data_IF_924387331710
#
_entry.id   IF_924387331710
#
_cell.length_a   1.000
_cell.length_b   1.000
_cell.length_c   1.000
_cell.angle_alpha   90.00
_cell.angle_beta   90.00
_cell.angle_gamma   90.00
#
_symmetry.space_group_name_H-M   'P 1'
#
loop_
_entity.id
_entity.type
_entity.pdbx_description
1 polymer ?
#
# COMPACT_ATOMS: atom_id res chain seq x y z
N UNK A 1 30.39 1.04 -27.86
CA UNK A 1 29.21 -0.38 -28.34
C UNK A 1 28.31 -1.76 -27.41
N UNK A 2 27.67 -1.02 -26.26
CA UNK A 2 27.45 -2.42 -25.63
C UNK A 2 26.43 -3.53 -26.46
N UNK A 3 26.16 -4.76 -26.24
CA UNK A 3 25.68 -5.48 -26.85
C UNK A 3 24.50 -5.42 -26.27
N UNK A 4 22.97 -6.17 -26.65
CA UNK A 4 21.58 -6.15 -26.01
C UNK A 4 21.44 -7.15 -25.33
N UNK A 5 21.15 -7.70 -24.33
CA UNK A 5 20.41 -8.68 -23.29
C UNK A 5 19.47 -9.68 -24.24
N UNK A 6 19.18 -10.83 -24.22
CA UNK A 6 18.41 -11.42 -24.98
C UNK A 6 17.36 -11.72 -23.53
N UNK A 7 16.15 -11.62 -24.07
CA UNK A 7 15.30 -11.75 -23.59
C UNK A 7 14.70 -13.65 -22.78
N UNK A 8 14.59 -13.15 -21.14
CA UNK A 8 14.01 -14.83 -20.76
C UNK A 8 12.71 -14.92 -21.24
N UNK A 9 12.89 -16.64 -21.65
CA UNK A 9 11.27 -16.84 -22.10
C UNK A 9 10.16 -16.90 -20.93
N UNK A 10 9.36 -16.01 -21.36
CA UNK A 10 8.00 -16.21 -20.06
C UNK A 10 6.79 -16.96 -20.15
N UNK A 11 6.72 -18.20 -19.91
CA UNK A 11 5.89 -19.03 -19.69
C UNK A 11 4.32 -18.59 -19.44
N UNK A 12 3.85 -18.61 -20.75
CA UNK A 12 1.93 -17.86 -20.26
C UNK A 12 1.53 -19.53 -19.62
N UNK A 13 0.60 -19.50 -18.79
CA UNK A 13 -0.49 -19.93 -18.36
C UNK A 13 -1.65 -19.34 -18.83
N UNK A 14 -2.34 -19.84 -19.39
CA UNK A 14 -3.74 -19.68 -20.01
C UNK A 14 -5.15 -20.03 -18.20
N UNK A 15 -5.46 -19.31 -17.68
CA UNK A 15 -6.30 -20.03 -16.90
C UNK A 15 -7.59 -20.60 -17.70
N UNK A 16 -7.37 -22.06 -17.86
CA UNK A 16 -8.49 -22.84 -17.76
C UNK A 16 -8.96 -23.43 -16.36
N UNK A 17 -10.36 -23.09 -16.26
CA UNK A 17 -11.14 -23.53 -14.91
C UNK A 17 -10.80 -25.18 -14.64
N UNK A 18 -10.02 -25.12 -13.84
CA UNK A 18 -9.89 -27.09 -13.70
C UNK A 18 -8.92 -27.00 -12.17
N UNK A 19 -9.98 -27.49 -11.34
CA UNK A 19 -9.48 -28.09 -9.81
C UNK A 19 -8.54 -28.88 -9.61
N UNK A 20 -7.47 -27.92 -9.34
CA UNK A 20 -6.46 -28.89 -8.88
C UNK A 20 -6.36 -29.39 -7.44
N UNK A 21 -6.14 -30.70 -6.73
CA UNK A 21 -5.99 -31.04 -5.87
C UNK A 21 -5.47 -30.57 -4.77
N UNK A 22 -5.79 -30.14 -3.72
CA UNK A 22 -4.81 -29.47 -2.03
C UNK A 22 -4.04 -30.54 -1.98
N UNK A 23 -3.08 -30.57 -1.86
CA UNK A 23 -1.78 -31.52 -0.75
C UNK A 23 -1.40 -30.53 0.11
N UNK A 24 -1.75 -31.52 1.31
CA UNK A 24 -1.50 -31.67 2.55
C UNK A 24 -0.97 -30.12 3.39
N UNK A 25 -1.44 -29.20 3.94
CA UNK A 25 -1.78 -28.13 5.28
C UNK A 25 -2.71 -29.20 5.98
N UNK A 26 -2.08 -30.05 6.71
CA UNK A 26 -2.46 -30.49 8.20
C UNK A 26 -1.29 -30.60 8.84
N UNK A 27 -1.20 -29.51 10.17
CA UNK A 27 -1.94 -29.94 11.53
C UNK A 27 -1.36 -28.71 12.15
N UNK A 28 -2.35 -28.49 12.70
CA UNK A 28 -2.36 -27.64 14.51
C UNK A 28 -3.69 -27.31 14.60
N UNK A 29 -4.42 -28.16 14.90
CA UNK A 29 -5.85 -27.61 16.05
C UNK A 29 -5.05 -27.82 17.15
N UNK A 30 -5.95 -26.43 17.97
CA UNK A 30 -5.46 -26.58 19.41
C UNK A 30 -6.92 -26.68 19.51
N UNK A 31 -7.41 -27.16 20.94
CA UNK A 31 -8.98 -27.31 21.50
C UNK A 31 -9.30 -25.75 22.12
N UNK A 32 -10.40 -25.31 21.94
CA UNK A 32 -11.40 -24.47 22.49
C UNK A 32 -12.13 -25.15 23.88
N UNK A 33 -11.91 -23.86 25.00
CA UNK A 33 -12.95 -24.22 26.19
C UNK A 33 -14.51 -24.03 25.96
N UNK A 34 -15.21 -24.77 26.54
CA UNK A 34 -16.48 -24.99 26.37
C UNK A 34 -17.14 -23.36 26.87
N UNK A 35 -18.18 -23.08 26.30
CA UNK A 35 -19.34 -22.96 26.75
C UNK A 35 -19.47 -21.23 27.05
N UNK A 36 -20.32 -20.47 25.84
CA UNK A 36 -21.11 -19.60 26.53
C UNK A 36 -21.75 -19.20 25.22
N UNK A 37 -23.41 -19.40 25.16
CA UNK A 37 -24.49 -19.20 24.28
C UNK A 37 -24.60 -17.77 23.84
N UNK A 38 -23.82 -18.03 22.35
CA UNK A 38 -24.63 -16.81 21.66
C UNK A 38 -25.70 -16.64 21.25
N UNK A 39 -26.33 -15.48 21.38
CA UNK A 39 -27.85 -14.98 20.33
C UNK A 39 -27.82 -15.79 19.06
N UNK A 40 -29.04 -16.00 18.98
CA UNK A 40 -29.50 -16.34 17.30
C UNK A 40 -29.31 -15.17 16.01
N UNK A 41 -28.24 -16.46 15.62
CA UNK A 41 -27.73 -15.67 14.05
C UNK A 41 -28.86 -16.29 12.97
N UNK A 42 -29.95 -14.76 13.09
CA UNK A 42 -31.02 -14.78 11.47
C UNK A 42 -31.04 -13.36 11.80
N UNK A 43 -30.13 -12.45 10.50
CA UNK A 43 -30.44 -11.33 10.24
C UNK A 43 -29.24 -10.52 9.76
N UNK A 44 -28.76 -11.10 8.66
CA UNK A 44 -27.87 -10.46 7.53
C UNK A 44 -29.05 -10.09 6.69
N UNK A 45 -28.80 -8.63 6.67
CA UNK A 45 -29.52 -7.73 5.76
C UNK A 45 -28.43 -7.63 4.17
N UNK A 46 -28.38 -8.84 3.20
CA UNK A 46 -27.63 -8.28 1.95
C UNK A 46 -28.17 -6.96 1.22
N UNK A 47 -26.96 -6.41 1.56
CA UNK A 47 -26.88 -5.13 1.87
C UNK A 47 -26.55 -5.22 -0.34
N UNK A 48 -27.83 -5.52 -0.34
CA UNK A 48 -27.74 -5.02 -2.26
C UNK A 48 -27.59 -3.44 -2.83
N UNK A 49 -26.12 -3.56 -2.72
CA UNK A 49 -25.52 -2.46 -3.86
C UNK A 49 -26.63 -2.68 -4.96
N UNK A 50 -27.20 -2.32 -5.81
CA UNK A 50 -27.55 -1.73 -6.71
C UNK A 50 -26.69 -1.82 -8.01
N UNK A 51 -26.17 -2.61 -8.95
CA UNK A 51 -25.88 -2.60 -10.31
C UNK A 51 -26.55 -1.28 -10.66
N UNK A 52 -25.72 0.30 -10.05
CA UNK A 52 -25.68 1.17 -10.73
C UNK A 52 -24.53 1.40 -11.48
N UNK A 53 -24.68 2.14 -12.31
CA UNK A 53 -24.32 2.00 -13.77
C UNK A 53 -22.65 2.19 -13.92
N UNK A 54 -21.90 2.12 -14.70
CA UNK A 54 -19.93 2.36 -14.61
C UNK A 54 -20.32 4.10 -13.66
N UNK A 55 -18.97 4.17 -13.17
CA UNK A 55 -18.74 5.57 -12.64
C UNK A 55 -18.36 6.38 -13.70
N UNK A 56 -18.69 7.45 -13.37
CA UNK A 56 -18.39 8.69 -14.19
C UNK A 56 -17.28 9.35 -13.79
N UNK A 57 -16.68 9.11 -12.74
CA UNK A 57 -15.40 10.15 -12.22
C UNK A 57 -14.28 9.31 -11.28
N UNK A 58 -13.18 9.69 -11.07
CA UNK A 58 -12.52 9.50 -10.50
C UNK A 58 -12.69 9.18 -8.67
N UNK A 59 -13.32 10.32 -8.51
CA UNK A 59 -13.94 10.69 -7.01
C UNK A 59 -14.94 9.55 -6.87
N UNK A 60 -15.90 9.38 -7.71
CA UNK A 60 -16.75 7.71 -7.85
C UNK A 60 -15.78 6.56 -7.60
N UNK A 61 -15.08 6.43 -8.45
CA UNK A 61 -14.23 5.07 -7.90
C UNK A 61 -13.78 4.76 -6.73
N UNK A 62 -13.24 6.08 -6.06
CA UNK A 62 -12.62 6.18 -5.06
C UNK A 62 -13.84 5.64 -3.95
N UNK A 63 -15.22 6.62 -3.61
CA UNK A 63 -15.99 6.11 -2.83
C UNK A 63 -16.83 4.66 -2.94
N UNK A 64 -16.29 4.09 -4.29
CA UNK A 64 -17.27 2.89 -4.60
C UNK A 64 -16.69 1.52 -3.84
N UNK A 65 -15.03 2.52 -3.71
CA UNK A 65 -13.93 0.92 -3.12
C UNK A 65 -14.54 1.40 -1.35
N UNK A 66 -14.19 2.32 -1.17
CA UNK A 66 -14.59 2.95 0.69
C UNK A 66 -15.71 2.12 0.97
N UNK A 67 -16.85 2.16 0.14
CA UNK A 67 -17.67 1.63 0.75
C UNK A 67 -17.88 0.49 0.72
N UNK A 68 -17.15 -0.12 -0.38
CA UNK A 68 -17.15 -2.02 -0.62
C UNK A 68 -16.43 -2.64 0.25
N UNK A 69 -15.16 -1.88 0.75
CA UNK A 69 -14.56 -2.16 1.59
C UNK A 69 -14.79 -2.20 3.31
N UNK A 70 -15.74 -1.26 3.43
CA UNK A 70 -16.33 -0.83 4.47
C UNK A 70 -17.55 -1.88 4.85
N UNK A 71 -17.83 -2.70 3.53
CA UNK A 71 -19.16 -3.54 3.86
C UNK A 71 -18.77 -5.26 3.92
N UNK A 72 -17.11 -4.96 3.63
CA UNK A 72 -16.60 -6.36 3.96
C UNK A 72 -15.48 -6.43 4.99
N UNK A 73 -16.39 -5.42 6.12
CA UNK A 73 -15.48 -5.30 7.55
C UNK A 73 -14.05 -4.53 7.60
N UNK A 74 -13.70 -3.79 6.80
CA UNK A 74 -12.49 -3.15 6.82
C UNK A 74 -12.89 -1.73 7.77
N UNK A 75 -12.04 -1.45 8.42
CA UNK A 75 -12.14 0.21 9.28
C UNK A 75 -11.14 1.16 7.86
N UNK A 76 -12.09 1.72 7.55
CA UNK A 76 -11.92 3.03 6.69
C UNK A 76 -11.39 3.85 7.25
N UNK A 77 -9.92 3.91 7.27
CA UNK A 77 -9.01 4.81 7.27
C UNK A 77 -8.60 6.44 6.09
N UNK A 78 -8.34 7.38 7.00
CA UNK A 78 -7.60 8.37 6.28
C UNK A 78 -6.18 8.34 5.68
N UNK A 79 -5.83 8.69 4.39
CA UNK A 79 -4.19 9.10 3.84
C UNK A 79 -3.30 9.32 5.08
N UNK A 80 -2.22 8.85 5.18
CA UNK A 80 -1.22 9.18 6.04
C UNK A 80 -0.66 10.85 5.42
N UNK A 81 -0.55 11.51 7.12
CA UNK A 81 -0.10 13.21 6.82
C UNK A 81 1.62 13.19 6.79
N UNK A 82 1.99 12.22 6.14
CA UNK A 82 3.40 12.53 6.10
C UNK A 82 4.17 11.87 4.18
N UNK A 83 4.84 12.30 3.69
CA UNK A 83 5.13 11.63 2.63
C UNK A 83 5.43 10.25 2.42
N UNK A 84 4.86 9.49 1.69
CA UNK A 84 5.13 7.69 1.48
C UNK A 84 5.19 7.59 0.14
N UNK A 85 6.38 6.10 -0.38
CA UNK A 85 6.20 5.80 -1.47
C UNK A 85 5.27 4.95 -1.69
N UNK A 86 4.58 4.43 -1.12
CA UNK A 86 3.21 3.33 -0.98
C UNK A 86 2.17 3.57 0.15
N UNK A 87 0.96 3.03 0.11
CA UNK A 87 0.24 2.40 1.47
C UNK A 87 0.80 1.88 2.65
N UNK A 88 1.89 0.74 1.78
CA UNK A 88 2.15 0.04 2.95
C UNK A 88 3.31 0.23 4.24
N UNK A 89 3.46 2.06 3.57
CA UNK A 89 4.39 2.87 4.66
C UNK A 89 3.60 3.37 5.54
N UNK A 90 2.19 3.15 5.60
CA UNK A 90 1.53 3.65 6.43
C UNK A 90 1.51 2.75 7.89
N UNK A 91 1.65 3.39 8.82
CA UNK A 91 1.94 2.80 10.11
C UNK A 91 0.89 1.63 10.24
N UNK A 92 -1.07 1.87 9.34
CA UNK A 92 -1.74 1.12 9.70
C UNK A 92 -1.39 0.18 8.67
N UNK A 93 -0.57 -0.16 8.08
CA UNK A 93 0.04 -1.00 7.10
C UNK A 93 1.04 -1.56 7.75
N UNK A 94 2.37 -1.28 7.59
CA UNK A 94 3.64 -1.79 8.21
C UNK A 94 3.26 -2.34 9.55
N UNK A 95 3.32 -1.30 10.83
CA UNK A 95 3.41 -1.93 12.31
C UNK A 95 1.84 -2.75 12.65
N UNK A 96 0.73 -2.56 11.91
CA UNK A 96 -0.17 -3.43 12.26
C UNK A 96 -0.10 -4.82 10.94
N UNK A 97 0.89 -5.04 10.38
CA UNK A 97 1.10 -6.38 9.59
C UNK A 97 1.43 -6.78 11.09
N UNK A 98 2.54 -6.85 12.34
CA UNK A 98 3.58 -7.00 13.00
C UNK A 98 2.28 -7.71 14.31
N UNK A 99 2.67 -8.54 15.11
CA UNK A 99 2.04 -9.09 15.97
C UNK A 99 0.93 -9.60 15.73
N UNK A 100 0.15 -10.60 16.86
CA UNK A 100 -1.27 -11.53 16.80
C UNK A 100 -2.09 -10.67 16.95
N UNK A 101 -2.78 -9.25 17.28
CA UNK A 101 -3.95 -8.70 16.99
C UNK A 101 -4.46 -8.24 15.81
N UNK A 102 -5.46 -9.08 15.34
CA UNK A 102 -6.23 -8.72 14.43
C UNK A 102 -6.60 -7.63 13.79
N UNK A 103 -6.96 -7.10 12.38
CA UNK A 103 -6.94 -5.96 12.11
C UNK A 103 -7.08 -6.15 10.29
N UNK A 104 -8.02 -4.88 10.03
CA UNK A 104 -8.98 -4.97 9.08
C UNK A 104 -8.92 -3.48 8.47
N UNK A 105 -8.06 -3.18 7.64
CA UNK A 105 -8.25 -1.73 7.32
C UNK A 105 -8.53 -1.47 5.60
N UNK A 106 -9.04 0.08 5.40
CA UNK A 106 -9.13 0.32 3.90
C UNK A 106 -8.44 1.48 3.66
N UNK A 107 -7.99 2.53 2.71
CA UNK A 107 -7.97 3.60 2.67
C UNK A 107 -7.08 3.89 0.86
N UNK A 108 -7.75 5.19 1.06
CA UNK A 108 -6.75 5.89 0.35
C UNK A 108 -5.18 6.20 0.77
N UNK A 109 -3.78 5.87 -0.16
CA UNK A 109 -2.64 6.47 0.24
C UNK A 109 -2.39 7.61 -1.23
N UNK A 110 -2.47 8.96 -1.21
CA UNK A 110 -1.39 9.77 -1.78
C UNK A 110 -0.03 9.15 -1.56
N UNK A 111 0.97 8.98 -2.88
CA UNK A 111 1.97 7.96 -2.75
C UNK A 111 2.87 8.94 -3.54
N UNK A 112 4.02 9.35 -3.15
CA UNK A 112 5.25 10.05 -3.75
C UNK A 112 6.69 9.12 -4.48
N UNK A 113 6.63 9.14 -5.62
CA UNK A 113 7.95 8.48 -6.17
C UNK A 113 8.78 9.88 -6.84
N UNK A 114 9.49 10.12 -6.21
CA UNK A 114 10.11 11.77 -6.80
C UNK A 114 10.58 11.33 -8.01
N UNK A 115 11.65 10.16 -8.49
CA UNK A 115 12.04 9.34 -9.56
C UNK A 115 11.47 9.15 -10.71
N UNK A 116 9.89 8.91 -10.58
CA UNK A 116 8.48 8.83 -11.82
C UNK A 116 8.43 9.78 -12.52
N UNK A 117 8.63 11.62 -11.87
CA UNK A 117 8.04 12.96 -12.21
C UNK A 117 8.00 12.38 -13.98
N UNK A 118 7.03 13.34 -14.73
CA UNK A 118 7.60 13.01 -15.69
C UNK A 118 6.69 14.61 -16.31
N UNK A 119 6.95 15.21 -15.66
CA UNK A 119 6.26 17.36 -15.99
C UNK A 119 5.11 17.15 -16.68
N UNK A 120 4.04 15.98 -16.29
CA UNK A 120 2.76 16.20 -16.81
C UNK A 120 2.68 16.06 -17.91
N UNK A 121 3.39 15.81 -18.75
CA UNK A 121 3.42 14.86 -19.93
C UNK A 121 3.24 13.51 -20.44
N UNK A 122 3.79 12.38 -19.34
CA UNK A 122 3.35 11.21 -20.01
C UNK A 122 1.59 10.81 -19.68
N UNK A 123 1.56 9.87 -20.23
CA UNK A 123 0.02 9.58 -20.02
C UNK A 123 -0.64 8.82 -18.75
N UNK A 124 0.51 7.95 -18.24
CA UNK A 124 0.38 7.03 -17.06
C UNK A 124 1.43 6.63 -16.02
N UNK A 125 2.85 7.88 -15.98
CA UNK A 125 3.64 8.08 -15.23
C UNK A 125 3.44 9.36 -13.99
N UNK A 126 3.30 9.12 -12.97
CA UNK A 126 3.35 10.57 -12.23
C UNK A 126 4.14 10.21 -10.79
N UNK A 127 4.84 11.07 -10.35
CA UNK A 127 5.85 11.24 -8.89
C UNK A 127 4.52 11.23 -8.28
N UNK A 128 3.29 11.89 -8.03
CA UNK A 128 2.22 11.42 -7.04
C UNK A 128 1.25 11.31 -7.92
N UNK A 129 0.83 10.05 -7.35
CA UNK A 129 -0.01 9.39 -7.40
C UNK A 129 -1.31 8.98 -6.19
N UNK A 130 -2.18 8.22 -6.30
CA UNK A 130 -3.65 7.48 -5.33
C UNK A 130 -3.16 5.94 -5.50
N UNK A 131 -2.81 5.33 -4.15
CA UNK A 131 -3.25 4.30 -4.34
C UNK A 131 -4.41 3.76 -3.55
N UNK A 132 -5.33 2.52 -3.74
CA UNK A 132 -5.96 2.20 -2.78
C UNK A 132 -5.46 1.41 -1.84
N UNK A 133 -5.40 1.28 -0.79
CA UNK A 133 -4.16 0.42 -0.19
C UNK A 133 -5.78 -0.51 0.95
N UNK A 134 -5.58 -2.04 0.61
CA UNK A 134 -6.40 -2.82 1.81
C UNK A 134 -5.64 -3.71 2.67
N UNK A 135 -5.54 -3.61 3.85
CA UNK A 135 -4.48 -5.14 4.79
C UNK A 135 -5.52 -5.70 6.03
N UNK A 136 -5.82 -6.57 5.53
CA UNK A 136 -6.79 -7.60 6.41
C UNK A 136 -5.71 -8.79 7.48
N UNK A 137 -5.70 -9.27 8.39
CA UNK A 137 -4.75 -9.50 9.09
C UNK A 137 -5.67 -10.67 10.50
N UNK A 138 -6.13 -12.00 10.52
CA UNK A 138 -5.16 -12.48 9.36
C UNK A 138 -6.12 -12.41 7.91
N UNK A 139 -5.53 -12.91 6.88
CA UNK A 139 -5.70 -12.72 5.50
C UNK A 139 -6.82 -14.12 5.52
N UNK A 140 -8.20 -13.43 4.91
CA UNK A 140 -9.16 -14.40 4.36
C UNK A 140 -8.98 -15.11 3.46
N UNK A 141 -9.76 -16.37 3.32
CA UNK A 141 -9.17 -17.48 2.63
C UNK A 141 -9.91 -17.07 0.83
N UNK A 142 -10.43 -16.19 0.86
CA UNK A 142 -11.72 -15.76 -0.20
C UNK A 142 -11.14 -14.14 -0.39
N UNK A 143 -9.85 -14.14 0.29
CA UNK A 143 -9.55 -12.77 -0.81
C UNK A 143 -8.99 -12.13 -1.75
N UNK A 144 -8.86 -13.40 -2.85
CA UNK A 144 -9.17 -13.00 -3.93
C UNK A 144 -10.37 -12.97 -4.91
N UNK A 145 -11.33 -13.47 -4.35
CA UNK A 145 -12.71 -13.52 -4.58
C UNK A 145 -13.32 -12.31 -3.85
N UNK A 146 -12.81 -11.24 -2.61
CA UNK A 146 -13.40 -10.01 -2.51
C UNK A 146 -12.86 -9.18 -3.50
N UNK A 147 -11.53 -9.30 -3.78
CA UNK A 147 -10.35 -8.58 -4.28
C UNK A 147 -11.25 -8.42 -6.22
N UNK A 148 -12.10 -9.44 -6.46
CA UNK A 148 -12.55 -9.54 -7.79
C UNK A 148 -13.81 -8.98 -7.68
N UNK A 149 -14.33 -9.18 -6.60
CA UNK A 149 -15.91 -7.94 -6.38
C UNK A 149 -15.56 -6.40 -6.19
N UNK A 150 -14.48 -6.16 -5.91
CA UNK A 150 -14.20 -4.96 -5.48
C UNK A 150 -13.81 -3.86 -6.92
N UNK A 151 -13.34 -5.21 -7.83
CA UNK A 151 -13.18 -4.65 -9.37
C UNK A 151 -14.53 -4.84 -10.07
N UNK A 152 -15.77 -5.38 -9.99
CA UNK A 152 -16.86 -5.03 -10.13
C UNK A 152 -17.97 -4.32 -9.76
N UNK A 153 -17.74 -3.60 -8.41
CA UNK A 153 -17.84 -2.76 -7.90
C UNK A 153 -17.79 -1.69 -8.48
N UNK A 154 -16.71 -1.31 -9.27
CA UNK A 154 -16.01 -0.23 -9.82
C UNK A 154 -16.65 -0.40 -11.10
N UNK A 155 -16.67 -1.14 -11.58
CA UNK A 155 -17.32 -1.20 -13.10
C UNK A 155 -16.76 -2.29 -14.36
N UNK A 156 -15.62 -2.69 -13.49
CA UNK A 156 -15.12 -4.00 -14.26
C UNK A 156 -15.36 -5.12 -14.62
N UNK A 157 -15.78 -5.64 -15.89
CA UNK A 157 -16.64 -6.75 -15.83
C UNK A 157 -15.35 -7.50 -15.88
N UNK A 158 -15.09 -8.53 -15.33
CA UNK A 158 -14.31 -9.92 -15.60
C UNK A 158 -14.72 -10.53 -16.20
N UNK A 159 -15.95 -10.69 -17.24
CA UNK A 159 -16.12 -11.24 -18.40
C UNK A 159 -15.81 -10.58 -19.66
N UNK A 160 -15.51 -9.10 -19.77
CA UNK A 160 -15.35 -8.44 -20.83
C UNK A 160 -14.01 -8.47 -20.61
N UNK A 161 -12.79 -7.99 -19.26
CA UNK A 161 -11.89 -7.59 -19.26
C UNK A 161 -10.66 -9.02 -19.09
N UNK A 162 -9.45 -8.93 -19.20
CA UNK A 162 -8.69 -10.08 -19.28
C UNK A 162 -7.62 -9.63 -18.20
N UNK A 163 -8.70 -10.30 -16.81
CA UNK A 163 -7.73 -10.33 -15.32
C UNK A 163 -7.12 -11.53 -15.20
N UNK A 164 -6.19 -11.18 -15.05
CA UNK A 164 -4.74 -12.01 -14.66
C UNK A 164 -4.15 -11.87 -13.51
N UNK A 165 -3.76 -12.66 -12.73
CA UNK A 165 -2.83 -12.90 -11.78
C UNK A 165 -1.40 -13.69 -11.70
N UNK A 166 -0.47 -12.30 -12.04
CA UNK A 166 1.26 -12.61 -12.76
C UNK A 166 1.52 -13.64 -11.22
N UNK A 167 2.43 -14.26 -11.02
CA UNK A 167 3.09 -14.79 -9.67
C UNK A 167 4.35 -13.51 -10.10
N UNK A 168 4.57 -13.19 -8.75
CA UNK A 168 5.22 -12.00 -8.41
C UNK A 168 6.04 -12.17 -6.62
N UNK A 169 7.23 -12.18 -6.31
CA UNK A 169 7.31 -12.25 -5.31
C UNK A 169 7.61 -10.37 -4.40
N UNK A 170 6.67 -9.57 -3.80
CA UNK A 170 7.11 -8.47 -2.96
C UNK A 170 8.10 -8.27 -2.81
N UNK A 171 9.10 -7.20 -2.37
CA UNK A 171 9.84 -6.66 -1.37
C UNK A 171 10.27 -5.02 -1.10
N UNK A 172 10.19 -5.01 -0.52
CA UNK A 172 10.55 -3.49 0.46
C UNK A 172 11.87 -3.33 0.69
N UNK A 173 12.94 -3.39 0.28
CA UNK A 173 14.20 -3.02 0.98
C UNK A 173 14.22 -2.04 2.58
N UNK A 174 14.07 -0.95 2.37
CA UNK A 174 13.69 0.25 3.28
C UNK A 174 12.87 -0.60 4.93
N UNK A 175 11.66 -1.15 4.36
CA UNK A 175 10.83 -1.67 5.46
C UNK A 175 11.79 -3.15 5.92
N UNK A 176 11.94 -3.66 5.43
CA UNK A 176 12.60 -4.88 5.72
C UNK A 176 11.42 -6.34 5.69
N UNK A 177 10.62 -5.63 4.72
CA UNK A 177 9.46 -6.15 4.46
C UNK A 177 9.34 -6.71 2.98
N UNK A 178 9.32 -8.21 3.10
CA UNK A 178 8.51 -9.24 1.91
C UNK A 178 7.67 -10.15 1.70
N UNK A 179 6.99 -10.29 0.94
CA UNK A 179 6.17 -11.53 0.96
C UNK A 179 5.43 -11.98 -0.15
N UNK A 180 4.68 -13.35 -0.70
CA UNK A 180 4.26 -14.34 -2.16
C UNK A 180 3.20 -13.15 -2.19
N UNK A 181 3.22 -13.00 -3.93
CA UNK A 181 1.78 -12.74 -3.88
C UNK A 181 1.61 -12.84 -5.69
N UNK A 182 1.14 -11.64 -6.21
CA UNK A 182 0.81 -11.42 -7.65
C UNK A 182 0.81 -10.17 -8.24
N UNK A 183 1.10 -9.85 -9.38
CA UNK A 183 0.80 -8.39 -9.73
C UNK A 183 -0.67 -9.12 -10.53
N UNK A 184 -1.61 -8.24 -10.65
CA UNK A 184 -2.55 -8.42 -11.24
C UNK A 184 -2.81 -7.25 -12.50
N UNK A 185 -2.73 -8.14 -13.50
CA UNK A 185 -3.15 -7.38 -14.92
C UNK A 185 -4.53 -7.29 -15.26
N UNK A 186 -4.74 -6.16 -15.83
CA UNK A 186 -6.37 -6.24 -16.58
C UNK A 186 -5.61 -5.61 -18.23
N UNK A 187 -6.07 -6.33 -19.31
CA UNK A 187 -5.99 -5.99 -20.87
C UNK A 187 -4.73 -5.52 -20.81
N UNK A 188 -3.59 -6.36 -20.05
CA UNK A 188 -1.99 -5.97 -20.39
C UNK A 188 -1.54 -5.12 -19.86
N UNK A 189 -2.12 -4.34 -19.10
CA UNK A 189 -1.57 -2.99 -17.80
C UNK A 189 -1.57 -3.65 -16.34
N UNK A 190 -0.59 -3.65 -15.70
CA UNK A 190 -0.67 -3.68 -14.39
C UNK A 190 -1.78 -2.97 -13.27
N UNK A 191 -2.81 -3.26 -12.72
CA UNK A 191 -3.43 -2.36 -12.24
C UNK A 191 -3.58 -2.64 -10.56
N UNK A 192 -3.61 -3.79 -10.15
CA UNK A 192 -3.02 -3.91 -8.51
C UNK A 192 -1.87 -4.59 -8.06
N UNK A 193 -1.58 -4.77 -6.80
CA UNK A 193 -0.52 -5.46 -6.33
C UNK A 193 -1.26 -6.15 -5.12
N UNK A 194 -0.88 -8.03 -5.34
CA UNK A 194 -1.55 -8.73 -3.93
C UNK A 194 -0.61 -9.31 -3.00
N UNK A 195 -0.02 -9.13 -1.94
CA UNK A 195 0.91 -9.36 -1.32
C UNK A 195 0.40 -10.39 0.27
N UNK A 196 0.92 -11.07 0.32
CA UNK A 196 0.69 -12.06 1.77
C UNK A 196 2.06 -11.80 2.41
N UNK A 197 2.11 -10.94 2.78
CA UNK A 197 3.90 -10.72 4.06
C UNK A 197 4.42 -11.50 4.72
N UNK A 198 5.24 -12.60 4.56
CA UNK A 198 5.76 -13.43 5.29
C UNK A 198 6.67 -12.03 6.84
N UNK A 199 7.37 -11.45 6.07
CA UNK A 199 8.44 -10.59 7.17
C UNK A 199 8.29 -9.28 7.31
N UNK A 200 7.81 -8.48 7.96
CA UNK A 200 8.17 -7.07 8.06
C UNK A 200 8.99 -6.57 8.89
N UNK A 201 10.08 -5.60 8.86
CA UNK A 201 11.06 -5.32 9.95
C UNK A 201 11.63 -6.35 10.48
N UNK A 202 11.95 -7.58 9.77
CA UNK A 202 12.56 -8.78 9.92
C UNK A 202 11.90 -9.46 11.06
N UNK A 203 10.40 -9.70 11.17
CA UNK A 203 9.53 -10.18 11.98
C UNK A 203 8.46 -11.10 11.03
N UNK A 204 8.69 -12.42 11.61
CA UNK A 204 7.42 -13.06 10.67
C UNK A 204 5.85 -12.62 11.15
N UNK A 205 5.67 -12.10 10.18
CA UNK A 205 3.89 -11.83 10.02
C UNK A 205 3.15 -13.32 10.80
N UNK A 206 2.55 -13.41 11.84
CA UNK A 206 2.01 -14.55 12.91
C UNK A 206 0.67 -13.31 13.51
N UNK A 207 -0.26 -13.90 13.17
CA UNK A 207 -1.01 -14.50 11.60
C UNK A 207 -0.59 -13.46 10.35
N UNK A 208 -0.96 -14.07 9.34
CA UNK A 208 0.29 -13.41 7.83
C UNK A 208 -1.28 -12.68 7.26
N UNK A 209 -0.94 -11.32 7.43
CA UNK A 209 -1.60 -10.29 6.51
C UNK A 209 -1.74 -10.31 5.31
N UNK A 210 -3.18 -10.02 4.60
CA UNK A 210 -3.21 -10.40 2.78
C UNK A 210 -3.50 -8.78 2.43
N UNK A 211 -2.39 -8.03 1.96
CA UNK A 211 -2.30 -6.93 1.24
C UNK A 211 -2.75 -6.86 0.20
N UNK A 212 -4.02 -5.55 -0.48
CA UNK A 212 -4.34 -5.54 -1.82
C UNK A 212 -3.71 -3.72 -1.80
N UNK A 213 -3.04 -3.48 -2.79
CA UNK A 213 -3.03 -2.14 -3.29
C UNK A 213 -3.27 -1.91 -5.10
N UNK A 214 -4.00 -0.80 -5.16
CA UNK A 214 -4.57 -0.53 -6.44
C UNK A 214 -4.11 0.47 -6.83
N UNK A 215 -3.94 0.50 -7.97
CA UNK A 215 -3.35 1.57 -8.89
C UNK A 215 -4.59 2.55 -9.38
N UNK A 216 -4.75 3.67 -8.57
CA UNK A 216 -6.21 3.60 -9.12
C UNK A 216 -6.35 4.94 -10.31
N UNK A 217 -5.07 5.33 -10.57
CA UNK A 217 -5.63 6.16 -12.04
C UNK A 217 -6.00 5.16 -13.18
N UNK A 218 -5.02 4.27 -13.37
CA UNK A 218 -5.04 2.80 -13.93
C UNK A 218 -6.17 2.75 -14.48
N UNK A 219 -6.81 1.99 -12.84
CA UNK A 219 -8.29 1.50 -12.77
C UNK A 219 -8.98 2.30 -13.58
N UNK A 220 -8.93 3.71 -13.28
CA UNK A 220 -9.87 4.60 -13.68
C UNK A 220 -9.93 4.95 -14.91
N UNK A 221 -8.64 5.13 -15.31
CA UNK A 221 -8.71 5.14 -17.24
C UNK A 221 -9.49 4.20 -17.86
N UNK A 222 -8.83 2.60 -17.24
CA UNK A 222 -9.87 1.90 -17.98
C UNK A 222 -10.92 2.12 -18.02
N UNK A 223 -11.45 2.08 -16.70
CA UNK A 223 -13.44 2.21 -16.60
C UNK A 223 -14.28 3.57 -16.92
N UNK A 224 -13.09 4.38 -17.31
CA UNK A 224 -13.73 5.51 -18.06
C UNK A 224 -13.61 5.88 -19.42
N UNK A 225 -12.86 4.91 -20.13
CA UNK A 225 -12.51 5.04 -21.18
C UNK A 225 -11.47 5.86 -22.00
N UNK A 226 -10.36 6.56 -20.83
CA UNK A 226 -9.39 7.69 -21.12
C UNK A 226 -7.94 6.99 -21.11
N UNK A 227 -7.26 7.51 -22.03
CA UNK A 227 -5.93 7.48 -22.56
C UNK A 227 -5.19 8.21 -22.11
N UNK A 228 -5.31 9.04 -21.56
CA UNK A 228 -4.59 9.82 -20.84
C UNK A 228 -4.71 10.32 -19.38
N UNK A 229 -3.79 10.17 -18.60
CA UNK A 229 -4.51 10.26 -17.04
C UNK A 229 -5.01 11.87 -16.25
N UNK A 230 -4.54 12.55 -17.24
CA UNK A 230 -4.64 14.30 -16.58
C UNK A 230 -6.04 15.05 -17.55
N UNK A 231 -6.54 14.13 -18.48
CA UNK A 231 -7.69 13.91 -19.23
C UNK A 231 -8.84 13.25 -18.45
N UNK A 232 -9.11 12.42 -17.82
CA UNK A 232 -9.47 11.96 -16.63
C UNK A 232 -10.63 12.85 -15.93
N UNK A 233 -11.92 12.56 -15.81
CA UNK A 233 -12.95 13.42 -15.14
C UNK A 233 -12.42 13.49 -13.82
N UNK A 234 -12.60 13.94 -13.21
CA UNK A 234 -12.02 14.18 -11.40
C UNK A 234 -13.32 13.94 -10.44
N UNK A 235 -14.31 14.50 -10.86
CA UNK A 235 -15.07 14.72 -10.50
C UNK A 235 -16.45 14.24 -11.36
N UNK A 236 -17.76 14.33 -10.99
CA UNK A 236 -19.03 13.96 -12.29
C UNK A 236 -19.09 15.19 -13.23
N UNK A 237 -18.67 14.81 -14.38
CA UNK A 237 -18.61 15.47 -15.22
C UNK A 237 -20.23 16.62 -15.53
N UNK A 238 -21.15 16.44 -14.91
CA UNK A 238 -22.34 16.96 -14.42
C UNK A 238 -22.66 17.76 -13.32
N UNK A 239 -21.40 17.94 -12.93
CA UNK A 239 -21.45 18.94 -11.71
C UNK A 239 -21.16 20.56 -12.31
N UNK A 240 -22.03 21.34 -11.06
CA UNK A 240 -21.57 22.85 -11.49
C UNK A 240 -20.39 23.50 -11.74
N UNK A 241 -18.95 22.44 -11.10
CA UNK A 241 -17.31 22.90 -11.73
C UNK A 241 -17.55 21.62 -11.62
N UNK A 242 -17.41 21.05 -13.01
CA UNK A 242 -16.44 19.59 -13.71
C UNK A 242 -14.97 19.67 -13.63
N UNK A 243 -14.40 19.65 -13.38
CA UNK A 243 -12.98 18.92 -12.74
C UNK A 243 -12.31 18.12 -13.34
N UNK A 244 -11.10 18.17 -14.52
CA UNK A 244 -10.39 16.81 -14.98
C UNK A 244 -9.05 16.71 -13.88
N UNK A 245 -8.60 15.28 -14.11
CA UNK A 245 -7.77 15.35 -13.36
C UNK A 245 -6.20 16.44 -13.46
N UNK A 246 -6.11 16.89 -14.23
CA UNK A 246 -5.28 17.62 -14.98
C UNK A 246 -5.75 18.88 -14.37
N UNK A 247 -6.90 19.21 -14.32
CA UNK A 247 -7.14 20.97 -13.56
C UNK A 247 -6.54 20.79 -12.20
N UNK A 248 -6.34 19.53 -11.40
CA UNK A 248 -5.97 19.17 -10.13
C UNK A 248 -5.10 18.79 -10.24
N UNK A 249 -4.13 18.28 -11.21
CA UNK A 249 -2.58 18.06 -10.51
C UNK A 249 -1.52 18.35 -11.39
N UNK A 250 -2.01 19.04 -12.90
CA UNK A 250 -1.29 19.19 -14.00
C UNK A 250 0.05 20.35 -13.60
N UNK A 251 0.17 21.33 -13.17
CA UNK A 251 0.96 22.00 -12.44
C UNK A 251 2.05 21.45 -11.76
N UNK A 252 0.96 20.85 -10.83
CA UNK A 252 1.96 20.03 -9.36
C UNK A 252 2.78 19.13 -10.19
N UNK A 253 2.65 18.40 -10.67
CA UNK A 253 3.08 17.08 -11.64
C UNK A 253 4.57 18.08 -12.08
N UNK A 254 4.16 19.27 -12.70
CA UNK A 254 5.40 20.30 -13.26
C UNK A 254 6.59 20.38 -12.35
N UNK A 255 5.77 21.21 -11.12
CA UNK A 255 6.58 21.77 -9.98
C UNK A 255 7.11 21.31 -9.16
N UNK A 256 6.34 19.71 -8.73
CA UNK A 256 7.10 18.71 -8.36
C UNK A 256 8.29 18.07 -8.95
N UNK A 257 7.61 18.17 -10.36
CA UNK A 257 8.96 16.71 -11.31
C UNK A 257 10.70 17.82 -11.51
N UNK A 258 9.90 19.53 -11.59
CA UNK A 258 11.33 20.44 -11.55
C UNK A 258 11.92 20.73 -10.08
N UNK A 259 11.24 20.56 -9.34
CA UNK A 259 11.95 20.42 -7.41
C UNK A 259 12.49 19.37 -7.63
N UNK A 260 12.04 18.04 -8.14
CA UNK A 260 13.09 16.92 -7.62
C UNK A 260 14.08 16.37 -8.51
N UNK A 261 14.00 16.88 -9.54
CA UNK A 261 15.24 16.58 -10.65
C UNK A 261 16.07 17.86 -10.46
N UNK A 262 16.03 18.95 -10.21
CA UNK A 262 16.35 19.70 -10.38
C UNK A 262 16.76 21.17 -9.34
N UNK A 263 15.82 21.29 -8.23
CA UNK A 263 16.14 22.59 -7.54
C UNK A 263 16.30 21.78 -6.33
N UNK A 264 15.94 21.03 -5.69
CA UNK A 264 15.97 20.45 -4.15
C UNK A 264 17.44 20.31 -3.80
N UNK A 265 17.51 21.43 -2.64
CA UNK A 265 19.20 21.41 -2.19
C UNK A 265 19.61 20.31 -1.68
N UNK A 266 20.59 19.36 -2.22
CA UNK A 266 20.76 18.34 -1.71
C UNK A 266 21.34 18.37 -0.28
N UNK A 267 22.06 19.50 0.11
CA UNK A 267 22.97 19.30 1.65
C UNK A 267 21.96 19.52 2.24
N UNK A 268 20.96 20.06 2.53
CA UNK A 268 19.30 20.42 3.13
C UNK A 268 19.33 19.23 3.31
N UNK A 269 18.54 18.09 2.22
CA UNK A 269 18.10 17.06 2.20
C UNK A 269 19.02 16.18 3.12
N UNK A 270 20.28 16.08 2.82
CA UNK A 270 21.22 15.24 3.45
C UNK A 270 20.87 15.51 5.18
N UNK A 271 21.31 17.14 5.31
CA UNK A 271 21.45 17.12 6.93
C UNK A 271 19.86 16.54 7.68
N UNK A 272 18.60 17.22 7.11
CA UNK A 272 17.50 16.84 7.39
C UNK A 272 17.43 14.94 7.39
N UNK A 273 17.60 14.06 6.84
CA UNK A 273 17.76 12.50 7.07
C UNK A 273 18.78 11.87 7.73
N UNK A 274 19.66 12.85 8.09
CA UNK A 274 20.65 12.65 9.19
C UNK A 274 19.99 12.80 11.18
N UNK A 275 19.19 14.15 10.70
CA UNK A 275 18.58 14.83 12.01
C UNK A 275 17.20 13.54 12.10
N UNK A 276 16.72 13.33 11.21
CA UNK A 276 15.27 12.09 11.24
C UNK A 276 15.96 10.95 11.65
N UNK A 277 17.07 10.27 10.98
CA UNK A 277 17.68 9.31 11.70
C UNK A 277 17.89 9.30 13.32
N UNK A 278 18.46 10.24 13.76
CA UNK A 278 19.09 10.58 14.95
C UNK A 278 17.58 11.01 15.92
N UNK A 279 16.71 11.47 15.48
CA UNK A 279 15.65 11.49 16.44
C UNK A 279 15.18 10.10 16.41
N UNK A 280 14.60 9.42 15.25
CA UNK A 280 14.23 8.53 15.30
C UNK A 280 14.61 7.15 16.40
N UNK A 281 16.04 7.37 16.54
CA UNK A 281 17.08 6.65 17.33
C UNK A 281 16.29 7.48 19.22
N UNK A 282 17.07 8.69 19.06
CA UNK A 282 16.30 8.93 20.29
C UNK A 282 14.77 9.32 21.09
N UNK A 283 13.81 8.90 20.13
CA UNK A 283 12.74 8.75 20.54
C UNK A 283 12.54 7.51 21.30
N UNK A 284 13.09 5.95 20.37
CA UNK A 284 12.79 5.07 20.95
C UNK A 284 14.14 4.12 22.04
N UNK A 285 15.13 5.08 22.44
CA UNK A 285 15.63 5.28 23.57
C UNK A 285 15.32 5.57 24.87
N UNK A 286 14.07 6.51 24.68
CA UNK A 286 13.74 7.36 25.99
C UNK A 286 12.68 5.90 26.65
N UNK A 287 12.82 6.47 28.16
CA UNK A 287 12.33 5.49 28.92
C UNK A 287 11.23 4.84 28.87
N UNK A 288 10.42 3.62 28.98
CA UNK A 288 9.38 3.40 28.29
C UNK A 288 8.06 3.46 29.19
N UNK A 289 8.64 4.05 30.94
CA UNK A 289 7.97 5.03 31.80
C UNK A 289 8.11 6.10 31.49
N UNK A 290 6.25 6.73 31.06
CA UNK A 290 6.73 7.84 31.41
C UNK A 290 6.65 8.93 32.61
N UNK A 291 7.55 9.38 32.89
CA UNK A 291 7.97 9.88 34.02
C UNK A 291 6.87 11.01 35.02
N UNK A 292 6.23 11.44 33.69
CA UNK A 292 5.24 12.55 33.91
C UNK A 292 3.66 11.64 34.39
N UNK A 293 3.44 10.45 34.02
CA UNK A 293 2.33 10.05 34.20
C UNK A 293 2.13 8.81 34.56
N UNK A 294 3.75 7.95 34.84
CA UNK A 294 3.97 6.55 35.45
C UNK A 294 3.42 5.51 34.33
N UNK A 295 2.73 5.95 33.31
CA UNK A 295 2.05 5.05 32.46
C UNK A 295 3.91 4.48 31.68
N UNK A 296 3.29 2.95 30.97
CA UNK A 296 3.49 2.92 30.03
C UNK A 296 3.88 3.11 28.84
N UNK A 297 4.36 3.78 27.97
CA UNK A 297 4.54 4.51 26.74
C UNK A 297 5.51 4.44 25.79
N UNK A 298 5.67 3.37 24.82
CA UNK A 298 6.84 3.05 23.72
C UNK A 298 6.41 4.19 22.73
N UNK A 299 7.32 5.37 22.48
CA UNK A 299 6.94 6.03 21.50
C UNK A 299 7.26 5.78 19.91
N UNK A 300 6.44 4.45 19.90
CA UNK A 300 6.85 4.03 18.14
C UNK A 300 6.42 5.29 17.36
N UNK A 301 5.38 5.11 17.21
CA UNK A 301 4.71 6.45 16.12
C UNK A 301 5.44 7.62 16.15
N UNK A 302 5.87 8.23 16.77
CA UNK A 302 6.78 9.34 16.45
C UNK A 302 8.24 8.85 15.79
N UNK A 303 8.78 7.82 16.51
CA UNK A 303 9.86 7.26 16.08
C UNK A 303 9.51 6.69 14.43
N UNK A 304 8.47 6.36 14.22
CA UNK A 304 8.31 5.60 12.78
C UNK A 304 7.96 6.88 11.81
N UNK A 305 7.22 8.09 12.65
CA UNK A 305 7.32 9.29 11.24
C UNK A 305 8.65 9.83 11.25
N UNK A 306 9.67 9.97 11.81
CA UNK A 306 11.13 10.25 11.65
C UNK A 306 11.58 9.24 10.64
N UNK A 307 11.47 7.81 10.59
CA UNK A 307 12.20 6.75 9.86
C UNK A 307 11.23 6.95 8.34
N UNK A 308 9.91 7.09 8.32
CA UNK A 308 9.19 7.95 7.10
C UNK A 308 9.93 9.17 6.42
N UNK A 309 10.01 10.37 7.04
CA UNK A 309 11.04 11.27 6.66
C UNK A 309 12.51 10.37 6.12
N UNK A 310 13.00 9.83 6.56
CA UNK A 310 14.61 9.36 6.49
C UNK A 310 14.23 8.41 4.87
N UNK A 311 13.35 7.61 4.45
CA UNK A 311 12.86 7.15 3.59
C UNK A 311 12.45 8.37 2.42
N UNK A 312 11.72 9.19 2.72
CA UNK A 312 11.17 10.04 1.73
C UNK A 312 12.35 11.42 1.37
N UNK A 313 13.24 11.63 2.09
CA UNK A 313 14.30 12.54 1.47
C UNK A 313 15.14 11.88 0.84
N UNK A 314 15.89 10.27 1.32
CA UNK A 314 16.52 9.49 0.50
C UNK A 314 15.89 8.96 -0.90
N UNK A 315 14.97 9.15 -1.44
CA UNK A 315 13.88 8.91 -2.63
C UNK A 315 13.96 10.26 -3.25
N UNK A 316 14.30 11.69 -2.55
CA UNK A 316 14.73 12.98 -2.96
C UNK A 316 15.95 13.17 -3.76
N UNK A 317 16.90 12.74 -2.87
CA UNK A 317 18.21 12.88 -2.94
C UNK A 317 18.46 11.55 -4.02
N UNK A 318 18.17 10.46 -4.48
CA UNK A 318 18.10 9.17 -4.78
C UNK A 318 17.30 10.15 -6.79
N UNK A 319 16.19 10.89 -6.61
CA UNK A 319 16.07 11.66 -8.15
C UNK A 319 16.84 13.06 -8.43
N UNK A 320 17.56 13.28 -7.65
CA UNK A 320 18.56 14.33 -7.69
C UNK A 320 19.90 13.65 -8.25
N UNK A 321 20.33 12.47 -8.46
CA UNK A 321 20.89 11.97 -8.88
C UNK A 321 22.61 11.88 -8.43
N UNK A 322 22.42 12.21 -6.63
CA UNK A 322 23.78 12.69 -6.38
C UNK A 322 24.14 11.80 -5.66
N UNK A 323 23.00 10.36 -5.18
CA UNK A 323 23.54 9.35 -4.79
C UNK A 323 24.03 8.27 -5.50
N UNK A 324 25.64 7.60 -5.67
CA UNK A 324 25.97 6.29 -6.39
C UNK A 324 25.41 5.07 -5.97
N UNK A 325 25.15 4.26 -7.35
CA UNK A 325 24.46 2.64 -6.57
C UNK A 325 25.48 2.26 -5.36
N UNK A 326 26.51 2.55 -4.85
CA UNK A 326 27.30 1.68 -3.94
C UNK A 326 26.81 2.96 -2.70
N UNK A 327 26.38 3.73 -2.45
CA UNK A 327 25.99 4.90 -1.32
C UNK A 327 24.32 4.25 -1.56
N UNK A 328 23.60 3.77 -2.43
CA UNK A 328 22.17 3.54 -2.40
C UNK A 328 21.82 2.50 -1.29
N UNK A 329 22.32 1.85 -1.86
CA UNK A 329 22.61 0.59 -0.71
C UNK A 329 22.86 0.93 0.68
N UNK A 330 23.56 1.64 0.99
CA UNK A 330 24.30 2.23 2.57
C UNK A 330 23.09 2.75 3.16
N UNK A 331 22.44 4.01 2.30
CA UNK A 331 21.24 4.58 2.44
C UNK A 331 20.20 3.64 2.83
N UNK A 332 19.54 3.08 2.24
CA UNK A 332 18.64 1.62 2.17
C UNK A 332 18.79 0.76 3.71
N UNK A 333 20.13 0.35 3.66
CA UNK A 333 20.68 -0.75 4.97
C UNK A 333 20.09 0.52 6.17
N UNK A 334 20.72 1.86 6.67
CA UNK A 334 20.51 3.02 7.06
C UNK A 334 18.49 3.20 7.49
N UNK A 335 18.25 2.91 6.33
CA UNK A 335 16.63 3.36 6.61
C UNK A 335 15.68 1.55 7.13
N UNK A 336 16.22 0.41 6.48
CA UNK A 336 15.78 -0.74 7.04
C UNK A 336 16.18 -0.97 8.36
N UNK A 337 17.45 -0.27 9.06
CA UNK A 337 17.76 -0.33 10.36
C UNK A 337 16.73 0.36 11.19
N UNK A 338 16.13 1.43 10.77
CA UNK A 338 15.01 2.39 11.68
C UNK A 338 13.98 1.97 11.33
N UNK A 339 13.30 1.14 10.21
CA UNK A 339 12.34 0.76 10.26
C UNK A 339 12.03 -0.46 10.93
N UNK A 340 13.29 -1.43 11.31
CA UNK A 340 13.44 -2.54 12.44
C UNK A 340 13.62 -2.32 13.67
N UNK A 341 14.16 -1.02 14.17
CA UNK A 341 14.20 -0.60 15.19
C UNK A 341 12.28 -0.17 15.92
N UNK A 342 11.94 0.15 15.29
CA UNK A 342 10.67 0.60 15.30
C UNK A 342 9.75 -0.59 15.49
N UNK A 343 9.81 -1.81 14.36
CA UNK A 343 8.83 -2.75 14.53
C UNK A 343 9.33 -3.77 16.22
N UNK A 344 11.15 -3.70 15.84
CA UNK A 344 11.46 -4.16 17.65
C UNK A 344 10.55 -3.52 18.86
N UNK A 345 10.54 -2.22 18.85
CA UNK A 345 9.24 -1.15 19.43
C UNK A 345 8.50 -1.63 19.38
N UNK A 346 7.78 -1.79 18.22
CA UNK A 346 6.07 -1.98 17.94
C UNK A 346 5.79 -3.32 18.67
N UNK A 347 6.54 -4.59 18.29
CA UNK A 347 5.90 -5.58 19.13
C UNK A 347 5.80 -5.94 20.51
N UNK A 348 6.20 -4.58 21.17
CA UNK A 348 6.35 -4.48 22.59
C UNK A 348 5.16 -4.08 23.24
N UNK A 349 4.18 -3.63 22.21
CA UNK A 349 3.35 -2.87 22.37
C UNK A 349 1.76 -3.62 22.94
N UNK A 350 0.91 -2.76 23.41
CA UNK A 350 -0.61 -3.36 23.50
C UNK A 350 -0.99 -4.00 21.83
N UNK A 351 -1.01 -2.94 21.31
CA UNK A 351 -1.55 -2.64 19.78
C UNK A 351 -0.63 -3.90 19.06
N UNK A 352 0.45 -4.75 19.22
CA UNK A 352 0.78 -5.91 18.79
C UNK A 352 0.45 -7.39 19.47
N UNK A 353 -0.24 -6.68 20.43
CA UNK A 353 -0.72 -7.86 20.97
C UNK A 353 0.16 -8.29 22.09
N UNK A 354 0.99 -7.50 22.74
CA UNK A 354 1.66 -7.74 23.76
C UNK A 354 1.38 -7.56 24.87
N UNK A 355 1.61 -8.90 26.12
CA UNK A 355 0.78 -9.01 27.33
C UNK A 355 2.34 -8.97 28.48
N UNK A 356 2.22 -7.67 29.33
CA UNK A 356 3.08 -7.51 30.15
C UNK A 356 3.86 -8.29 31.49
#
# INVERSE_FOLDING_TARGET
MIAPRQPQKQRYARASLTLWPARNMETAVNPAPRGVQRPDASRNPEVAMTKTGAPRSFQEIILRLQNYWAAQGCAVLQPYDMEVGAGTFHPATTLRALGSKPWAAAYVQPSRRPTDGRYGENPNRLQHYYQFQVLMKPSPANLQELYLGSLDAIGIDTGLHDVRFVEDDWESPTLGAWGLGWEVWCDGMEVSQFTYFQQVGGYDCKPVPGELTYGLERLAMYVLGVDHVMDMPYNDPAAAVPLTYGDVFRQTEEEYSRHNFDAANTDKLLRHFEDAEAECKALLDQPEIDPKTGKRIIMVHPAYDQCIKASHLFNLLDARGVISVTERQAYIGRVRALAKACADAFVRTDAAGFQA
#
